data_IF_533483906134
#
_entry.id   IF_533483906134
#
_cell.length_a   1.000
_cell.length_b   1.000
_cell.length_c   1.000
_cell.angle_alpha   90.00
_cell.angle_beta   90.00
_cell.angle_gamma   90.00
#
_symmetry.space_group_name_H-M   'P 1'
#
loop_
_entity.id
_entity.type
_entity.pdbx_description
1 polymer ?
#
# COMPACT_ATOMS: atom_id res chain seq x y z
N UNK A 1 -15.70 -1.10 11.92
CA UNK A 1 -16.29 -0.33 10.62
C UNK A 1 -16.03 -1.20 9.26
N UNK A 2 -17.29 -1.53 9.21
CA UNK A 2 -17.03 -2.49 7.42
C UNK A 2 -16.23 -1.34 6.70
N UNK A 3 -15.31 -2.06 6.34
CA UNK A 3 -14.59 -0.77 5.14
C UNK A 3 -15.37 -1.01 3.81
N UNK A 4 -15.93 0.55 3.32
CA UNK A 4 -16.64 0.47 2.21
C UNK A 4 -16.51 -0.02 1.14
N UNK A 5 -16.64 -0.49 0.47
CA UNK A 5 -16.32 -0.94 -0.87
C UNK A 5 -15.26 0.01 -1.68
N UNK A 6 -15.10 1.08 -1.73
CA UNK A 6 -14.57 2.09 -2.00
C UNK A 6 -13.10 2.10 -1.20
N UNK A 7 -13.44 2.25 -0.31
CA UNK A 7 -12.09 1.89 0.80
C UNK A 7 -10.69 0.55 0.13
N UNK A 8 -11.62 -0.45 -0.12
CA UNK A 8 -11.27 -1.84 -0.63
C UNK A 8 -10.28 -1.48 -2.04
N UNK A 9 -11.13 -1.17 -3.20
CA UNK A 9 -11.18 -0.94 -4.16
C UNK A 9 -9.66 0.25 -4.15
N UNK A 10 -9.91 1.46 -3.30
CA UNK A 10 -8.83 2.49 -3.69
C UNK A 10 -7.58 2.06 -3.04
N UNK A 11 -7.74 0.83 -2.15
CA UNK A 11 -6.30 0.21 -1.42
C UNK A 11 -5.50 -1.02 -2.84
N UNK A 12 -6.66 -1.38 -3.40
CA UNK A 12 -6.83 -2.74 -4.84
C UNK A 12 -5.47 -1.15 -5.49
N UNK A 13 -6.43 -0.29 -6.06
CA UNK A 13 -5.58 0.44 -6.98
C UNK A 13 -4.14 1.18 -6.96
N UNK A 14 -3.86 1.44 -5.75
CA UNK A 14 -2.90 1.71 -4.96
C UNK A 14 -2.20 0.47 -5.33
N UNK A 15 -2.22 -0.55 -4.60
CA UNK A 15 -1.25 -1.14 -4.63
C UNK A 15 -1.09 -1.69 -6.32
N UNK A 16 -1.87 -1.75 -7.19
CA UNK A 16 -1.46 -2.16 -8.70
C UNK A 16 -0.36 -0.97 -9.14
N UNK A 17 -0.87 0.11 -8.72
CA UNK A 17 0.02 1.45 -9.03
C UNK A 17 1.40 1.03 -8.69
N UNK A 18 1.73 0.97 -7.83
CA UNK A 18 3.04 0.65 -7.26
C UNK A 18 3.96 -0.37 -8.13
N UNK A 19 2.96 -1.61 -8.07
CA UNK A 19 3.89 -2.98 -8.42
C UNK A 19 3.71 -2.68 -10.27
N UNK A 20 2.84 -1.37 -10.67
CA UNK A 20 3.34 -1.18 -12.19
C UNK A 20 4.46 -0.40 -12.81
N UNK A 21 5.03 0.18 -11.27
CA UNK A 21 5.82 1.66 -11.11
C UNK A 21 7.74 0.86 -10.97
N UNK A 22 7.17 -0.91 -10.56
CA UNK A 22 8.23 -1.61 -10.51
C UNK A 22 8.60 -2.35 -11.20
N UNK A 23 10.05 -3.03 -11.38
CA UNK A 23 10.53 -3.70 -12.34
C UNK A 23 10.60 -4.96 -12.01
N UNK A 24 10.17 -5.35 -10.78
CA UNK A 24 10.11 -6.32 -9.66
C UNK A 24 9.59 -7.76 -9.85
N UNK A 25 9.38 -8.74 -10.18
CA UNK A 25 8.52 -9.76 -10.13
C UNK A 25 7.53 -10.09 -8.73
N UNK A 26 7.55 -9.09 -7.91
CA UNK A 26 6.80 -9.40 -6.44
C UNK A 26 5.53 -8.55 -6.43
N UNK A 27 4.81 -9.30 -6.11
CA UNK A 27 3.29 -8.77 -6.40
C UNK A 27 2.88 -8.45 -5.00
N UNK A 28 2.21 -7.36 -4.81
CA UNK A 28 1.48 -7.02 -2.92
C UNK A 28 1.00 -7.93 -2.17
N UNK A 29 0.62 -9.24 -3.48
CA UNK A 29 0.12 -10.38 -2.57
C UNK A 29 1.02 -11.25 -1.97
N UNK A 30 2.42 -11.53 -2.64
CA UNK A 30 3.70 -12.20 -2.27
C UNK A 30 3.96 -11.70 -0.79
N UNK A 31 3.89 -10.35 -0.59
CA UNK A 31 4.32 -9.40 0.66
C UNK A 31 3.65 -10.32 2.02
N UNK A 32 4.72 -10.41 3.30
CA UNK A 32 4.29 -10.55 4.55
C UNK A 32 2.66 -9.77 4.83
N UNK A 33 2.85 -8.74 4.82
CA UNK A 33 1.58 -8.11 5.65
C UNK A 33 0.57 -8.26 5.05
N UNK A 34 0.21 -8.56 3.23
CA UNK A 34 -0.78 -8.50 2.93
C UNK A 34 -2.00 -9.25 3.32
N UNK A 35 -1.60 -10.55 3.66
CA UNK A 35 -2.65 -11.15 4.58
C UNK A 35 -3.52 -10.34 6.00
N UNK A 36 -2.96 -10.00 6.38
CA UNK A 36 -2.91 -8.90 7.24
C UNK A 36 -4.03 -7.86 6.98
N UNK A 37 -3.76 -7.25 5.87
CA UNK A 37 -4.41 -6.58 4.79
C UNK A 37 -5.85 -6.71 4.68
N UNK A 38 -5.51 -8.15 3.14
CA UNK A 38 -7.13 -8.90 2.95
C UNK A 38 -7.91 -9.15 4.39
N UNK A 39 -7.47 -9.70 5.22
CA UNK A 39 -8.39 -10.11 6.23
C UNK A 39 -9.21 -8.94 7.23
N UNK A 40 -8.23 -7.91 7.08
CA UNK A 40 -9.39 -6.75 7.62
C UNK A 40 -10.44 -6.12 6.87
N UNK A 41 -9.26 -6.24 5.85
CA UNK A 41 -10.62 -5.52 4.39
C UNK A 41 -11.64 -6.62 3.87
N UNK A 42 -11.48 -7.91 3.90
CA UNK A 42 -11.90 -8.84 3.29
C UNK A 42 -12.10 -8.32 2.21
N UNK A 43 -10.72 -8.38 1.09
CA UNK A 43 -10.57 -7.82 -0.28
C UNK A 43 -10.40 -9.12 -0.51
N UNK A 44 -11.26 -9.06 -1.84
CA UNK A 44 -12.06 -10.07 -3.30
C UNK A 44 -10.98 -9.47 -4.49
N UNK A 45 -11.22 -10.82 -5.40
CA UNK A 45 -10.07 -10.51 -6.86
C UNK A 45 -11.28 -9.59 -7.77
N UNK A 46 -12.32 -9.59 -7.29
CA UNK A 46 -13.06 -8.62 -7.42
C UNK A 46 -13.26 -7.07 -7.43
N UNK A 47 -12.48 -6.75 -6.06
CA UNK A 47 -11.87 -5.36 -5.76
C UNK A 47 -10.26 -5.04 -6.31
N UNK A 48 -10.16 -6.33 -7.16
CA UNK A 48 -8.72 -5.88 -7.95
C UNK A 48 -9.39 -5.46 -9.65
N UNK A 49 -10.00 -6.21 -9.65
CA UNK A 49 -10.64 -5.89 -11.07
C UNK A 49 -11.22 -4.54 -11.31
N UNK A 50 -11.93 -4.15 -10.23
CA UNK A 50 -12.80 -2.74 -10.37
C UNK A 50 -11.60 -1.79 -10.34
N UNK A 51 -10.07 -2.47 -9.57
CA UNK A 51 -9.58 -1.17 -9.11
C UNK A 51 -8.69 -0.77 -10.75
N UNK A 52 -8.77 -1.76 -11.42
CA UNK A 52 -8.11 -1.42 -12.75
C UNK A 52 -8.61 -0.23 -13.47
N UNK A 53 -9.80 0.35 -13.63
CA UNK A 53 -10.44 0.98 -13.90
C UNK A 53 -10.45 2.62 -12.83
N UNK A 54 -10.33 2.55 -11.77
CA UNK A 54 -10.47 3.59 -10.76
C UNK A 54 -9.14 4.71 -11.28
N UNK A 55 -9.62 6.03 -11.05
CA UNK A 55 -8.24 6.74 -10.76
C UNK A 55 -7.38 6.25 -9.47
N UNK A 56 -6.29 6.64 -9.90
CA UNK A 56 -4.87 6.87 -8.76
C UNK A 56 -5.32 7.94 -7.97
N UNK A 57 -5.48 9.10 -8.49
CA UNK A 57 -5.84 10.52 -7.72
C UNK A 57 -7.19 10.27 -6.76
N UNK A 58 -8.17 9.76 -7.28
CA UNK A 58 -9.69 9.05 -6.45
C UNK A 58 -9.14 8.36 -5.15
N UNK A 59 -8.11 7.50 -5.93
CA UNK A 59 -8.20 6.60 -4.07
C UNK A 59 -7.38 7.25 -3.34
N UNK A 60 -6.01 8.13 -3.74
CA UNK A 60 -5.67 8.90 -2.54
C UNK A 60 -6.29 10.04 -1.77
N UNK A 61 -7.31 10.26 -2.46
CA UNK A 61 -8.75 11.09 -1.99
C UNK A 61 -8.87 10.24 -0.82
N UNK A 62 -9.69 9.13 -1.22
CA UNK A 62 -10.35 8.39 -0.21
C UNK A 62 -9.39 7.36 0.47
N UNK A 63 -8.11 7.13 0.40
CA UNK A 63 -7.26 6.71 1.60
C UNK A 63 -6.82 7.84 2.30
N UNK A 64 -6.64 9.24 2.09
CA UNK A 64 -6.87 10.37 3.26
C UNK A 64 -7.80 10.11 4.11
N UNK A 65 -8.81 9.82 3.69
CA UNK A 65 -10.06 9.49 5.49
C UNK A 65 -9.70 8.41 5.80
N UNK A 66 -9.14 7.44 4.83
CA UNK A 66 -9.08 6.14 5.56
C UNK A 66 -8.72 5.95 7.30
N UNK A 67 -9.30 5.02 8.01
CA UNK A 67 -8.75 4.44 9.37
C UNK A 67 -7.07 4.38 9.45
N UNK A 68 -6.04 5.39 10.45
CA UNK A 68 -4.83 4.70 9.96
C UNK A 68 -4.33 3.23 9.72
N UNK A 69 -4.81 2.43 11.05
CA UNK A 69 -4.28 0.83 10.80
C UNK A 69 -4.33 0.46 9.29
N UNK A 70 -5.02 0.98 8.46
CA UNK A 70 -5.03 0.58 6.99
C UNK A 70 -4.11 1.14 6.33
N UNK A 71 -3.53 2.61 6.51
CA UNK A 71 -2.83 3.49 5.88
C UNK A 71 -1.50 2.76 6.57
N UNK A 72 -1.52 1.87 8.05
CA UNK A 72 -0.36 1.81 7.91
C UNK A 72 0.05 0.14 7.67
N UNK A 73 -0.72 -0.42 7.06
CA UNK A 73 -0.54 -2.15 6.50
C UNK A 73 -0.25 -1.59 5.01
N UNK A 74 -0.79 -0.86 4.81
CA UNK A 74 -0.75 -0.57 3.22
C UNK A 74 0.78 0.17 3.42
N UNK A 75 1.49 1.06 4.55
CA UNK A 75 2.61 1.56 4.14
C UNK A 75 4.11 -0.08 4.37
N UNK A 76 3.68 -0.77 5.32
CA UNK A 76 4.09 -2.06 5.86
C UNK A 76 4.39 -2.88 4.30
N UNK A 77 3.41 -2.86 3.48
CA UNK A 77 3.12 -4.12 2.51
C UNK A 77 4.06 -3.11 0.93
N UNK A 78 4.09 -1.77 1.34
CA UNK A 78 4.86 -1.19 0.23
C UNK A 78 6.41 -1.31 0.92
N UNK A 79 6.65 -1.19 2.24
CA UNK A 79 8.25 -1.41 2.72
C UNK A 79 8.21 -2.85 2.18
N UNK A 80 7.64 -3.80 2.45
CA UNK A 80 7.95 -5.03 1.63
C UNK A 80 8.52 -5.10 0.40
N UNK A 81 7.51 -4.41 -0.54
CA UNK A 81 7.63 -4.70 -1.99
C UNK A 81 9.33 -3.43 -2.02
N UNK A 82 9.35 -2.50 -1.69
CA UNK A 82 10.74 -1.79 -1.70
C UNK A 82 12.11 -2.71 -1.29
N UNK A 83 12.05 -3.38 -0.18
CA UNK A 83 12.86 -4.11 0.50
C UNK A 83 13.30 -5.24 -0.58
N UNK A 84 12.57 -5.75 -1.03
CA UNK A 84 13.49 -6.75 -1.80
C UNK A 84 15.02 -6.35 -2.28
N UNK A 85 15.12 -5.65 -2.60
CA UNK A 85 16.60 -4.50 -3.32
C UNK A 85 17.79 -4.80 -1.99
N UNK A 86 18.62 -5.35 -2.53
CA UNK A 86 19.35 -5.50 -1.49
C UNK A 86 20.57 -4.59 -0.99
N UNK A 87 19.98 -3.31 -1.63
CA UNK A 87 20.11 -1.26 -1.57
C UNK A 87 18.76 -0.79 -1.79
N UNK A 88 17.90 -0.77 -1.11
CA UNK A 88 16.51 0.05 -1.36
C UNK A 88 17.17 1.89 -2.00
N UNK A 89 16.35 1.60 -3.60
CA UNK A 89 16.61 2.67 -4.62
C UNK A 89 16.33 4.37 -4.13
N UNK A 90 16.75 5.18 -3.94
CA UNK A 90 16.86 7.01 -3.16
C UNK A 90 14.93 6.97 -3.98
N UNK A 91 14.68 6.64 -5.16
CA UNK A 91 13.40 7.20 -5.97
C UNK A 91 12.32 6.35 -5.17
N UNK A 92 12.65 4.80 -4.88
CA UNK A 92 11.59 4.04 -3.81
C UNK A 92 10.83 4.82 -2.49
N UNK A 93 12.37 5.38 -2.06
CA UNK A 93 12.31 6.18 -0.44
C UNK A 93 11.26 7.08 -0.61
N UNK A 94 11.44 7.53 -2.07
CA UNK A 94 10.69 9.54 -2.24
C UNK A 94 9.76 8.86 -2.42
N UNK A 95 9.20 7.90 -3.33
CA UNK A 95 7.62 7.50 -3.80
C UNK A 95 6.96 6.73 -2.58
N UNK A 96 7.45 6.20 -1.56
CA UNK A 96 7.16 5.75 -0.45
C UNK A 96 6.38 7.48 0.19
N UNK A 97 7.43 8.06 0.68
CA UNK A 97 7.58 9.77 1.42
C UNK A 97 6.28 10.14 1.11
N UNK A 98 6.20 10.13 -0.48
CA UNK A 98 5.08 11.16 -0.98
C UNK A 98 3.51 10.70 -1.43
N UNK A 99 3.33 8.69 -1.38
CA UNK A 99 2.59 8.58 -0.99
C UNK A 99 1.54 8.60 0.47
N UNK A 100 2.94 8.05 1.17
CA UNK A 100 2.30 8.56 2.56
C UNK A 100 2.21 10.16 2.89
N UNK A 101 2.77 11.14 2.45
CA UNK A 101 2.01 12.37 2.70
C UNK A 101 0.86 12.89 1.82
N UNK A 102 0.54 12.18 0.40
CA UNK A 102 -0.44 12.45 0.20
C UNK A 102 -2.10 11.72 0.30
N UNK A 103 -1.96 10.91 1.93
CA UNK A 103 -2.89 10.37 2.58
C UNK A 103 -2.87 11.05 3.79
N UNK A 104 -2.41 12.02 4.19
CA UNK A 104 -2.21 12.55 5.54
C UNK A 104 -1.67 11.74 6.78
N UNK A 105 -0.68 10.62 6.28
CA UNK A 105 -0.19 9.84 7.16
C UNK A 105 1.67 9.90 7.19
N UNK A 106 2.16 10.91 7.37
CA UNK A 106 3.74 11.05 6.81
C UNK A 106 4.50 10.70 8.24
N UNK A 107 4.35 9.32 7.77
CA UNK A 107 5.12 8.27 8.45
C UNK A 107 6.68 7.94 7.47
N UNK A 108 7.91 8.01 7.64
CA UNK A 108 8.93 7.79 6.93
C UNK A 108 9.17 6.25 6.75
N UNK A 109 9.55 5.45 5.93
CA UNK A 109 9.87 4.40 5.18
C UNK A 109 10.80 4.20 5.92
N UNK A 110 11.81 4.23 6.72
CA UNK A 110 12.88 4.43 7.73
C UNK A 110 11.93 3.93 9.36
N UNK A 111 10.97 4.64 9.51
CA UNK A 111 10.35 4.31 10.36
C UNK A 111 9.87 3.25 10.47
N UNK A 112 8.64 3.05 9.36
CA UNK A 112 8.41 1.56 8.73
C UNK A 112 9.14 0.38 8.38
N UNK A 113 10.65 0.81 8.04
CA UNK A 113 11.49 -0.87 8.33
C UNK A 113 11.55 -1.22 9.72
N UNK A 114 11.69 -0.45 10.36
CA UNK A 114 12.24 -0.66 11.59
C UNK A 114 11.44 -1.32 12.26
N UNK A 115 9.60 -0.92 11.98
CA UNK A 115 8.89 -1.88 12.56
C UNK A 115 8.82 -3.12 11.94
N UNK A 116 8.70 -3.11 10.56
CA UNK A 116 8.75 -4.55 10.04
C UNK A 116 9.56 -5.22 10.51
N UNK A 117 10.94 -5.10 11.06
CA UNK A 117 11.93 -6.20 11.73
C UNK A 117 11.21 -6.18 13.06
N UNK A 118 10.71 -6.06 13.83
CA UNK A 118 10.12 -6.31 15.10
C UNK A 118 9.26 -6.95 15.17
N UNK A 119 8.15 -6.85 14.14
CA UNK A 119 6.71 -8.35 14.20
C UNK A 119 7.78 -9.22 13.70
#
# INVERSE_FOLDING_TARGET
MNPNERERIAVCRVLLDIEEGMDGYTTAADCPHFQQLQNKLLLTEQDFEKAQDTSVLESLVILKKTHYNIKMLLALIVCDLYSEYMVIPLNYRMAFETLMNAIDWPISFSEVLAKSKTE
#
